data_IF_216914110015
#
_entry.id   IF_216914110015
#
_cell.length_a   1.000
_cell.length_b   1.000
_cell.length_c   1.000
_cell.angle_alpha   90.00
_cell.angle_beta   90.00
_cell.angle_gamma   90.00
#
_symmetry.space_group_name_H-M   'P 1'
#
loop_
_entity.id
_entity.type
_entity.pdbx_description
1 polymer ?
#
# COMPACT_ATOMS: atom_id res chain seq x y z
N UNK A 1 5.78 -12.08 -19.27
CA UNK A 1 6.00 -11.31 -18.17
C UNK A 1 5.45 -11.21 -16.71
N UNK A 2 6.47 -11.10 -15.98
CA UNK A 2 5.84 -11.18 -14.22
C UNK A 2 5.93 -9.80 -13.74
N UNK A 3 5.35 -9.79 -13.07
CA UNK A 3 4.97 -8.28 -12.07
C UNK A 3 6.46 -8.43 -11.12
N UNK A 4 7.30 -8.10 -10.80
CA UNK A 4 8.15 -8.24 -9.28
C UNK A 4 7.65 -6.83 -8.42
N UNK A 5 6.70 -5.63 -8.92
CA UNK A 5 6.50 -4.47 -8.23
C UNK A 5 5.54 -3.83 -8.30
N UNK A 6 5.51 -3.74 -7.15
CA UNK A 6 3.71 -3.06 -7.11
C UNK A 6 3.84 -1.60 -6.70
N UNK A 7 3.92 -0.51 -6.82
CA UNK A 7 4.48 1.08 -6.20
C UNK A 7 2.47 1.72 -6.43
N UNK A 8 2.41 1.87 -5.23
CA UNK A 8 0.66 2.51 -4.71
C UNK A 8 1.17 4.15 -4.65
N UNK A 9 0.64 4.94 -5.35
CA UNK A 9 -0.07 6.86 -5.37
C UNK A 9 -0.94 6.29 -3.95
N UNK A 10 -1.21 7.08 -3.12
CA UNK A 10 -1.80 7.22 -1.96
C UNK A 10 -3.34 7.69 -2.06
N UNK A 11 -3.35 9.19 -2.34
CA UNK A 11 -4.16 9.88 -2.65
C UNK A 11 -5.21 9.78 -4.01
N UNK A 12 -6.79 8.91 -3.83
CA UNK A 12 -7.51 8.97 -4.62
C UNK A 12 -7.09 7.44 -5.76
N UNK A 13 -5.92 6.64 -4.86
CA UNK A 13 -5.79 5.69 -5.86
C UNK A 13 -6.12 4.30 -4.35
N UNK A 14 -4.56 4.26 -3.51
CA UNK A 14 -5.16 3.63 -2.33
C UNK A 14 -5.84 3.69 -1.63
N UNK A 15 -6.10 4.62 -0.98
CA UNK A 15 -6.80 5.42 0.39
C UNK A 15 -8.11 5.59 -0.95
N UNK A 16 -9.27 5.38 0.31
CA UNK A 16 -10.77 5.58 0.14
C UNK A 16 -10.73 7.45 0.66
N UNK A 17 -12.23 7.42 0.16
CA UNK A 17 -12.43 9.40 0.49
C UNK A 17 -12.45 9.57 2.12
N UNK A 18 -12.29 8.12 2.48
CA UNK A 18 -12.17 7.90 4.44
C UNK A 18 -10.54 8.20 4.61
N UNK A 19 -9.60 8.50 3.75
CA UNK A 19 -8.18 8.22 3.87
C UNK A 19 -7.89 7.05 4.49
N UNK A 20 -8.74 5.95 3.92
CA UNK A 20 -8.38 4.52 5.16
C UNK A 20 -7.81 3.49 3.80
N UNK A 21 -7.40 2.62 4.26
CA UNK A 21 -7.32 1.65 3.22
C UNK A 21 -8.40 0.40 2.97
N UNK A 22 -8.60 -0.04 2.62
CA UNK A 22 -10.20 -1.01 2.48
C UNK A 22 -9.83 -2.81 2.93
N UNK A 23 -10.48 -3.04 3.92
CA UNK A 23 -9.99 -4.22 4.14
C UNK A 23 -9.61 -5.38 3.05
N UNK A 24 -10.72 -5.27 1.64
CA UNK A 24 -10.38 -5.87 0.84
C UNK A 24 -8.93 -5.57 -0.08
N UNK A 25 -8.48 -4.15 -0.14
CA UNK A 25 -7.38 -3.91 -0.65
C UNK A 25 -5.88 -4.16 0.13
N UNK A 26 -6.50 -4.42 1.30
CA UNK A 26 -5.19 -5.18 2.17
C UNK A 26 -5.06 -6.50 2.26
N UNK A 27 -6.02 -7.27 2.08
CA UNK A 27 -6.12 -9.17 1.83
C UNK A 27 -5.32 -8.98 0.30
N UNK A 28 -5.86 -7.86 -0.67
CA UNK A 28 -4.93 -8.03 -2.16
C UNK A 28 -3.60 -7.47 -2.36
N UNK A 29 -3.12 -6.81 -1.12
CA UNK A 29 -1.71 -6.00 -0.94
C UNK A 29 -1.24 -7.87 0.00
N UNK A 30 -1.42 -8.44 1.17
CA UNK A 30 -1.28 -9.34 1.71
C UNK A 30 -1.06 -10.47 0.54
N UNK A 31 -1.97 -10.86 -0.43
CA UNK A 31 -1.57 -12.00 -1.46
C UNK A 31 -1.05 -11.38 -2.52
N UNK A 32 -0.49 -10.27 -2.39
CA UNK A 32 0.49 -10.00 -3.53
C UNK A 32 2.40 -10.20 -2.59
N UNK A 33 2.18 -9.44 -1.45
CA UNK A 33 3.37 -10.31 -1.01
C UNK A 33 3.48 -11.47 -0.56
N UNK A 34 2.64 -12.34 0.22
CA UNK A 34 2.63 -14.20 -0.31
C UNK A 34 3.26 -14.89 -1.57
N UNK A 35 2.97 -13.76 -2.40
CA UNK A 35 3.52 -14.47 -4.12
C UNK A 35 4.82 -13.29 -4.38
N UNK A 36 5.44 -13.32 -3.33
CA UNK A 36 7.01 -12.76 -3.02
C UNK A 36 6.82 -11.12 -4.05
N UNK A 37 5.64 -10.55 -4.75
CA UNK A 37 6.09 -8.96 -5.10
C UNK A 37 6.40 -8.11 -3.85
N UNK A 38 7.50 -7.01 -4.47
CA UNK A 38 7.04 -6.03 -3.51
C UNK A 38 6.59 -4.77 -3.84
N UNK A 39 5.95 -4.69 -2.37
CA UNK A 39 4.84 -3.44 -2.55
C UNK A 39 5.31 -2.35 -1.74
N UNK A 40 5.34 -1.16 -3.23
CA UNK A 40 6.19 0.09 -1.74
C UNK A 40 4.90 1.21 -1.94
N UNK A 41 4.55 2.30 -1.51
CA UNK A 41 4.25 3.28 -1.51
C UNK A 41 5.31 4.25 -2.42
N UNK A 42 4.03 5.34 -3.13
CA UNK A 42 4.77 6.05 -3.91
C UNK A 42 3.66 7.49 -3.73
N UNK A 43 4.45 8.27 -2.45
CA UNK A 43 3.49 9.28 -2.45
C UNK A 43 4.64 10.22 -2.12
N UNK A 44 3.87 11.58 -2.20
CA UNK A 44 4.72 12.86 -1.17
C UNK A 44 4.18 13.08 0.11
N UNK A 45 3.58 12.66 0.70
CA UNK A 45 3.42 12.32 2.35
C UNK A 45 4.90 12.24 2.88
N UNK A 46 5.21 13.01 3.75
CA UNK A 46 6.49 13.11 4.45
C UNK A 46 6.03 11.54 5.35
N UNK A 47 7.57 10.92 5.78
CA UNK A 47 7.47 9.80 6.65
C UNK A 47 6.52 9.98 7.86
N UNK A 48 6.73 10.67 8.71
CA UNK A 48 5.83 10.75 10.03
C UNK A 48 4.24 10.71 9.74
N UNK A 49 3.69 11.13 8.71
CA UNK A 49 2.24 10.98 8.43
C UNK A 49 1.68 9.37 8.17
N UNK A 50 3.14 8.86 7.20
CA UNK A 50 3.00 7.20 7.20
C UNK A 50 3.22 6.30 8.00
N UNK A 51 3.67 6.73 9.08
CA UNK A 51 3.68 5.88 10.30
C UNK A 51 2.17 4.95 10.56
N UNK A 52 1.32 6.09 10.08
CA UNK A 52 0.03 5.12 10.34
C UNK A 52 -0.61 4.28 9.45
N UNK A 53 -0.02 4.01 8.31
CA UNK A 53 0.01 2.83 7.29
C UNK A 53 0.95 2.23 7.16
N UNK A 54 1.65 1.97 7.79
CA UNK A 54 3.39 1.13 7.94
C UNK A 54 2.94 -0.06 9.38
N UNK A 55 2.38 -0.98 9.20
CA UNK A 55 2.71 -2.07 10.18
C UNK A 55 3.89 -1.70 10.63
N UNK A 56 3.91 -1.35 12.10
CA UNK A 56 5.72 -1.70 13.52
C UNK A 56 5.44 -3.21 13.28
N UNK A 57 6.67 -3.66 13.18
CA UNK A 57 7.09 -5.31 13.51
C UNK A 57 7.02 -5.31 14.99
#
# INVERSE_FOLDING_TARGET
MEYKLIAFDMEGTLLNSNKQISKKTQEAIARAVAYNKIVILNTERNSAELEKYLLKE
#
